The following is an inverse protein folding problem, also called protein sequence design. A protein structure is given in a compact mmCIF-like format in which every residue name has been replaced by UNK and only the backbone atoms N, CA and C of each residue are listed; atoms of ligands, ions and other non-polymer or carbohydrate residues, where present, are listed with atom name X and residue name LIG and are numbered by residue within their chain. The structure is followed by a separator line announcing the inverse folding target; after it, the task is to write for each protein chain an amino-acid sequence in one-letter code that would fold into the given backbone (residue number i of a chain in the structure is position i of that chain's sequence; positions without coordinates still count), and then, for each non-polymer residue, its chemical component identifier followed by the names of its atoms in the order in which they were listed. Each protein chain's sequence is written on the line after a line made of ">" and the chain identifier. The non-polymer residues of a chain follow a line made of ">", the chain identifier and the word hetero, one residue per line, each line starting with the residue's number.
data_IF_045105824794
#
_entry.id   IF_045105824794
#
_cell.length_a   1.000
_cell.length_b   1.000
_cell.length_c   1.000
_cell.angle_alpha   90.00
_cell.angle_beta   90.00
_cell.angle_gamma   90.00
#
_symmetry.space_group_name_H-M   'P 1'
#
loop_
_entity.id
_entity.type
_entity.pdbx_description
1 polymer ?
#
# COMPACT_ATOMS: atom_id res chain seq x y z
N UNK A 1 1.79 15.91 -18.10
CA UNK A 1 2.36 14.21 -18.23
C UNK A 1 3.58 14.48 -16.71
N UNK A 2 3.02 13.50 -16.29
CA UNK A 2 3.41 12.98 -15.00
C UNK A 2 5.01 12.25 -15.83
N UNK A 3 6.29 12.94 -15.27
CA UNK A 3 7.63 12.51 -15.62
C UNK A 3 8.14 11.09 -14.50
N UNK A 4 7.61 10.30 -14.09
CA UNK A 4 7.96 8.88 -13.93
C UNK A 4 9.65 8.22 -14.07
N UNK A 5 10.26 8.30 -12.81
CA UNK A 5 11.47 7.84 -13.06
C UNK A 5 11.92 5.93 -12.62
N UNK A 6 11.82 5.09 -13.37
CA UNK A 6 12.11 3.54 -13.50
C UNK A 6 13.52 3.60 -13.21
N UNK A 7 13.40 2.77 -12.56
CA UNK A 7 15.17 1.85 -12.07
C UNK A 7 15.86 1.19 -13.63
N UNK A 8 16.72 0.98 -13.45
CA UNK A 8 17.59 0.24 -14.77
C UNK A 8 17.73 -1.08 -13.84
N UNK A 9 17.15 -1.82 -13.70
CA UNK A 9 16.45 -3.37 -13.46
C UNK A 9 17.18 -4.08 -14.42
N UNK A 10 17.90 -4.18 -15.63
CA UNK A 10 17.54 -4.86 -16.86
C UNK A 10 16.22 -5.37 -17.64
N UNK A 11 15.69 -4.78 -17.13
CA UNK A 11 14.24 -4.74 -17.64
C UNK A 11 14.47 -4.37 -19.58
N UNK A 12 15.46 -3.36 -19.85
CA UNK A 12 15.41 -2.64 -21.19
C UNK A 12 16.77 -2.76 -21.87
N UNK A 13 16.57 -3.38 -22.48
CA UNK A 13 17.88 -3.38 -23.31
C UNK A 13 18.78 -2.73 -23.55
N UNK A 14 20.54 -2.77 -23.52
CA UNK A 14 21.45 -1.60 -22.81
C UNK A 14 21.17 -0.45 -24.56
N UNK A 15 20.36 -0.21 -24.87
CA UNK A 15 20.67 1.26 -26.60
C UNK A 15 20.02 2.15 -25.52
N UNK A 16 18.80 2.32 -24.75
CA UNK A 16 18.06 2.92 -24.42
C UNK A 16 18.02 3.40 -23.14
N UNK A 17 18.99 2.93 -22.36
CA UNK A 17 19.01 2.97 -20.57
C UNK A 17 19.19 4.32 -20.30
N UNK A 18 19.50 5.09 -21.12
CA UNK A 18 19.75 6.85 -20.73
C UNK A 18 18.78 7.21 -20.82
N UNK A 19 17.85 7.40 -21.55
CA UNK A 19 17.10 8.23 -22.55
C UNK A 19 15.84 8.02 -21.76
N UNK A 20 14.81 9.83 -22.06
CA UNK A 20 13.50 9.26 -21.46
C UNK A 20 12.33 9.11 -22.57
N UNK A 21 12.12 7.42 -21.50
CA UNK A 21 11.18 6.69 -22.59
C UNK A 21 9.52 7.59 -22.63
N UNK A 22 8.61 7.07 -23.91
CA UNK A 22 7.20 7.38 -23.26
C UNK A 22 6.68 5.86 -23.16
N UNK A 23 5.96 6.02 -22.21
CA UNK A 23 5.45 4.83 -21.17
C UNK A 23 3.52 4.62 -21.44
N UNK A 24 2.69 4.32 -21.46
CA UNK A 24 2.17 4.07 -21.61
C UNK A 24 0.71 3.58 -20.06
N UNK A 25 0.49 4.32 -19.44
CA UNK A 25 -0.27 4.02 -17.84
C UNK A 25 -1.25 3.22 -18.05
N UNK A 26 -1.67 1.96 -17.71
CA UNK A 26 -2.94 1.05 -17.94
C UNK A 26 -3.24 0.33 -16.36
N UNK A 27 -4.44 1.02 -15.81
CA UNK A 27 -5.17 0.84 -14.60
C UNK A 27 -6.38 -0.03 -14.59
N UNK A 28 -6.52 -0.90 -13.92
CA UNK A 28 -6.91 -2.05 -14.14
C UNK A 28 -7.40 -2.88 -12.64
N UNK A 29 -8.56 -3.40 -12.37
CA UNK A 29 -8.97 -3.70 -11.21
C UNK A 29 -8.50 -4.70 -10.47
N UNK A 30 -7.54 -4.83 -8.84
CA UNK A 30 -6.89 -6.04 -8.32
C UNK A 30 -7.77 -7.40 -8.46
N UNK A 31 -8.83 -6.90 -8.90
CA UNK A 31 -9.73 -8.58 -9.02
C UNK A 31 -9.25 -9.47 -9.78
N UNK A 32 -9.03 -8.81 -11.30
CA UNK A 32 -7.66 -9.26 -12.66
C UNK A 32 -6.45 -10.09 -12.26
N UNK A 33 -6.29 -11.39 -13.01
CA UNK A 33 -5.22 -11.85 -12.83
C UNK A 33 -3.58 -10.36 -13.13
N UNK A 34 -3.07 -11.17 -12.49
CA UNK A 34 -0.93 -9.90 -12.33
C UNK A 34 -0.79 -10.15 -13.60
N UNK A 35 -0.23 -9.20 -14.57
CA UNK A 35 0.56 -9.63 -15.60
C UNK A 35 2.00 -10.19 -15.45
N UNK A 36 2.51 -11.29 -16.04
CA UNK A 36 3.81 -11.50 -16.17
C UNK A 36 4.58 -10.83 -15.99
N UNK A 37 5.79 -10.90 -15.92
CA UNK A 37 6.81 -9.72 -15.26
C UNK A 37 8.13 -9.92 -16.84
N UNK A 38 8.13 -11.10 -17.31
CA UNK A 38 8.17 -11.05 -18.58
C UNK A 38 7.69 -11.13 -19.60
N UNK A 39 6.49 -10.25 -19.73
CA UNK A 39 5.96 -9.94 -20.74
C UNK A 39 6.04 -8.88 -21.77
N UNK A 40 6.03 -9.17 -22.79
CA UNK A 40 6.65 -8.02 -23.94
C UNK A 40 5.54 -8.51 -25.10
N UNK A 41 5.65 -8.13 -26.45
CA UNK A 41 4.65 -8.10 -27.46
C UNK A 41 5.46 -6.95 -28.58
N UNK A 42 4.22 -7.28 -30.04
CA UNK A 42 4.81 -6.41 -30.83
C UNK A 42 5.12 -4.94 -30.67
N UNK A 43 4.05 -4.30 -29.96
CA UNK A 43 4.23 -2.91 -30.21
C UNK A 43 5.25 -2.08 -28.52
N UNK A 44 5.10 -2.95 -27.48
CA UNK A 44 5.93 -3.09 -26.35
C UNK A 44 7.15 -3.86 -26.18
N UNK A 45 8.50 -3.42 -25.82
CA UNK A 45 9.71 -4.32 -24.94
C UNK A 45 9.33 -4.33 -23.83
N UNK A 46 8.64 -4.13 -22.59
CA UNK A 46 8.76 -4.31 -21.39
C UNK A 46 7.09 -3.84 -20.69
N UNK A 47 6.70 -4.43 -19.42
CA UNK A 47 5.75 -4.13 -18.35
C UNK A 47 6.74 -3.86 -17.55
N UNK A 48 6.05 -3.01 -16.79
CA UNK A 48 6.90 -2.34 -15.01
C UNK A 48 5.76 -2.38 -14.19
N UNK A 49 6.26 -2.61 -13.29
CA UNK A 49 5.18 -2.27 -11.75
C UNK A 49 3.83 -3.52 -11.25
N UNK A 50 4.43 -4.88 -12.56
CA UNK A 50 3.27 -5.69 -12.20
C UNK A 50 2.97 -6.45 -11.32
N UNK A 51 4.33 -5.88 -9.95
CA UNK A 51 4.20 -6.76 -8.76
C UNK A 51 4.19 -5.93 -7.46
N UNK A 52 3.51 -4.87 -7.72
CA UNK A 52 3.41 -3.73 -6.86
C UNK A 52 1.62 -4.00 -6.21
N UNK A 53 2.08 -3.59 -4.25
CA UNK A 53 0.77 -3.89 -3.63
C UNK A 53 0.10 -3.06 -3.88
N UNK A 54 -1.66 -3.35 -3.07
CA UNK A 54 -2.51 -2.08 -2.80
C UNK A 54 -1.52 -0.87 -2.39
N UNK A 55 -0.87 -1.84 -0.84
CA UNK A 55 -0.25 -1.14 0.59
C UNK A 55 0.54 0.21 -0.42
N UNK A 56 1.96 -0.66 -1.42
CA UNK A 56 2.53 -0.05 -2.12
C UNK A 56 2.60 1.18 -2.44
N UNK A 57 1.65 0.89 -3.44
CA UNK A 57 0.81 2.07 -4.41
C UNK A 57 0.76 3.27 -3.64
N UNK A 58 0.03 2.86 -2.17
CA UNK A 58 -0.85 3.59 -1.59
C UNK A 58 0.29 4.89 -0.85
N UNK A 59 1.04 4.15 -0.14
CA UNK A 59 1.65 4.43 0.76
C UNK A 59 3.14 5.57 -0.25
N UNK A 60 3.89 5.73 -1.78
CA UNK A 60 4.07 5.85 -2.73
C UNK A 60 3.49 6.93 -3.40
N UNK A 61 1.87 6.80 -3.55
CA UNK A 61 1.39 8.03 -4.52
C UNK A 61 1.11 8.86 -3.39
N UNK A 62 0.72 8.71 -1.75
CA UNK A 62 0.42 9.89 -0.95
C UNK A 62 1.93 9.97 -0.37
N UNK A 63 2.82 9.82 -0.34
CA UNK A 63 4.52 9.67 0.23
C UNK A 63 3.89 9.92 1.51
N UNK A 64 3.77 8.43 2.00
CA UNK A 64 3.71 8.08 3.31
C UNK A 64 4.80 7.97 3.97
N UNK A 65 5.42 8.64 4.97
CA UNK A 65 6.97 8.18 5.55
C UNK A 65 7.32 8.33 6.52
N UNK A 66 5.61 7.56 7.10
CA UNK A 66 5.31 6.67 8.62
C UNK A 66 4.70 7.35 9.09
N UNK A 67 3.82 7.01 10.37
CA UNK A 67 2.82 7.46 11.24
C UNK A 67 2.91 8.40 10.72
N UNK A 68 1.06 9.34 10.71
CA UNK A 68 1.12 11.00 10.35
C UNK A 68 -0.24 10.93 10.82
N UNK A 69 -0.10 12.28 10.46
CA UNK A 69 -1.75 12.40 9.95
C UNK A 69 -2.59 12.35 8.75
N UNK A 70 -3.69 12.28 8.21
CA UNK A 70 -4.13 11.44 7.07
C UNK A 70 -5.57 12.46 6.88
N UNK A 71 -5.94 12.83 6.07
CA UNK A 71 -7.55 13.59 6.10
C UNK A 71 -8.23 12.57 5.05
N UNK A 72 -9.61 12.07 5.09
CA UNK A 72 -10.28 11.20 4.92
C UNK A 72 -11.33 11.75 4.40
N UNK A 73 -12.14 11.88 2.97
CA UNK A 73 -13.21 12.34 2.17
C UNK A 73 -13.87 11.19 1.91
N UNK A 74 -15.40 11.63 1.97
CA UNK A 74 -15.76 10.64 1.11
C UNK A 74 -16.25 9.20 1.87
N UNK A 75 -16.10 9.04 3.14
CA UNK A 75 -15.89 8.27 4.15
C UNK A 75 -17.42 7.50 3.97
N UNK A 76 -17.79 6.24 4.00
CA UNK A 76 -19.28 5.60 4.66
C UNK A 76 -18.67 4.76 6.00
N UNK A 77 -19.53 4.84 6.86
CA UNK A 77 -19.36 3.81 8.08
C UNK A 77 -19.57 2.48 8.04
N UNK A 78 -19.31 1.10 8.28
CA UNK A 78 -19.33 0.37 8.04
C UNK A 78 -20.63 -0.61 8.69
N UNK A 79 -21.19 -1.58 7.97
CA UNK A 79 -22.16 -2.22 8.75
C UNK A 79 -21.79 -3.28 9.46
N UNK A 80 -21.00 -3.92 8.84
CA UNK A 80 -20.69 -5.14 9.67
C UNK A 80 -18.85 -5.06 9.92
N UNK A 81 -18.91 -4.59 10.95
CA UNK A 81 -17.60 -4.41 11.62
C UNK A 81 -16.40 -5.80 11.56
N UNK A 82 -15.32 -5.21 10.54
CA UNK A 82 -14.37 -5.99 10.41
C UNK A 82 -12.92 -6.33 11.61
N UNK A 83 -13.01 -4.85 12.27
CA UNK A 83 -11.69 -4.84 13.42
C UNK A 83 -12.18 -4.32 14.57
N UNK A 84 -12.12 -4.64 15.96
CA UNK A 84 -12.18 -4.29 17.16
C UNK A 84 -11.67 -2.82 17.68
N UNK A 85 -11.61 -1.95 16.85
CA UNK A 85 -11.33 -0.79 16.85
C UNK A 85 -13.15 0.15 17.01
N UNK A 86 -12.62 1.48 17.90
CA UNK A 86 -14.25 2.07 17.90
C UNK A 86 -14.68 2.25 17.19
N UNK A 87 -13.89 3.44 15.81
CA UNK A 87 -14.69 3.58 14.70
C UNK A 87 -14.25 2.83 13.15
N UNK A 88 -15.15 2.55 12.80
CA UNK A 88 -14.91 2.15 11.29
C UNK A 88 -15.41 2.02 10.15
N UNK A 89 -14.61 2.85 9.20
CA UNK A 89 -14.95 3.32 7.98
C UNK A 89 -14.23 3.03 6.66
N UNK A 90 -15.24 2.95 5.64
CA UNK A 90 -14.80 2.33 4.29
C UNK A 90 -14.96 3.63 3.05
N UNK A 91 -13.72 3.72 2.64
CA UNK A 91 -13.49 4.72 1.45
C UNK A 91 -13.32 4.11 0.53
N UNK A 92 -13.62 4.92 -0.64
CA UNK A 92 -13.11 4.57 -2.26
C UNK A 92 -11.78 4.86 -2.29
N UNK A 93 -11.12 3.86 -2.99
CA UNK A 93 -9.35 4.32 -3.12
C UNK A 93 -9.61 4.69 -4.61
N UNK A 94 -10.09 4.64 -5.57
CA UNK A 94 -10.13 5.00 -6.87
C UNK A 94 -9.33 6.15 -7.14
N UNK A 95 -8.03 5.88 -7.32
CA UNK A 95 -7.48 6.88 -7.87
C UNK A 95 -6.46 7.52 -6.65
N UNK A 96 -6.79 6.90 -5.43
CA UNK A 96 -6.68 7.64 -4.35
C UNK A 96 -6.66 8.95 -3.73
N UNK A 97 -8.19 9.20 -4.51
CA UNK A 97 -8.51 10.72 -4.27
C UNK A 97 -9.16 10.82 -2.97
N UNK A 98 -9.49 10.15 -2.14
CA UNK A 98 -10.44 10.71 -1.16
C UNK A 98 -9.25 10.69 0.06
N UNK A 99 -8.03 10.49 0.45
CA UNK A 99 -7.15 10.00 1.43
C UNK A 99 -5.86 10.86 0.90
N UNK A 100 -5.26 11.34 1.83
CA UNK A 100 -4.49 12.44 1.60
C UNK A 100 -3.74 12.84 3.37
N UNK A 101 -2.08 12.28 2.93
CA UNK A 101 -1.27 12.47 3.92
C UNK A 101 -0.92 13.88 4.39
N UNK A 102 -0.96 14.30 5.76
CA UNK A 102 -0.99 15.83 5.41
C UNK A 102 -0.27 16.30 7.02
N UNK A 103 1.20 16.25 5.90
CA UNK A 103 2.41 17.06 6.96
C UNK A 103 2.45 17.95 7.62
N UNK A 104 1.51 18.95 7.55
CA UNK A 104 1.48 20.49 7.39
C UNK A 104 0.79 20.48 8.85
N UNK A 105 0.47 19.62 9.61
CA UNK A 105 -0.20 19.66 10.90
C UNK A 105 0.38 19.46 11.89
N UNK A 106 0.91 20.61 12.75
CA UNK A 106 1.82 20.92 13.77
C UNK A 106 1.10 20.18 14.84
N UNK A 107 -0.13 19.80 15.15
CA UNK A 107 -0.57 18.97 16.14
C UNK A 107 0.29 17.79 16.56
N UNK A 108 0.44 17.87 17.93
CA UNK A 108 1.63 16.68 18.93
C UNK A 108 0.80 15.84 18.22
N UNK A 109 1.16 14.41 18.11
CA UNK A 109 0.87 13.39 18.34
C UNK A 109 0.05 12.41 19.12
N UNK A 110 -0.82 11.83 19.07
CA UNK A 110 -2.07 11.57 20.15
C UNK A 110 -1.44 10.47 20.98
N UNK A 111 -1.80 10.91 22.35
CA UNK A 111 -1.16 9.76 22.79
C UNK A 111 -1.49 7.90 22.96
N UNK A 112 -0.52 7.26 22.84
CA UNK A 112 -0.50 5.99 22.30
C UNK A 112 -1.11 5.04 23.80
N UNK A 113 -1.33 4.01 23.90
CA UNK A 113 -1.68 3.08 24.22
C UNK A 113 -0.53 2.35 24.48
N UNK A 114 0.19 2.28 26.12
CA UNK A 114 0.96 0.80 25.48
C UNK A 114 0.52 -0.31 26.50
N UNK A 115 1.01 -1.52 25.67
CA UNK A 115 0.81 -2.79 26.95
C UNK A 115 1.77 -3.53 27.28
N UNK A 116 2.23 -3.54 28.46
CA UNK A 116 3.70 -4.15 28.95
C UNK A 116 2.98 -5.64 29.62
N UNK A 117 3.53 -6.97 29.22
CA UNK A 117 3.12 -8.28 29.49
C UNK A 117 4.18 -8.91 29.87
N UNK A 118 4.46 -9.24 31.40
CA UNK A 118 5.24 -10.37 31.61
C UNK A 118 4.26 -11.82 31.57
N UNK A 119 4.63 -12.90 31.08
CA UNK A 119 4.00 -14.28 31.03
C UNK A 119 5.08 -15.51 31.67
N UNK A 120 4.53 -15.82 32.70
CA UNK A 120 5.18 -17.16 33.31
C UNK A 120 4.27 -18.22 33.18
N UNK A 121 4.71 -19.28 32.30
CA UNK A 121 4.05 -20.87 32.17
C UNK A 121 4.70 -21.36 32.74
N UNK A 122 4.23 -22.35 33.55
CA UNK A 122 4.50 -23.85 34.50
C UNK A 122 3.81 -24.78 33.41
N UNK A 123 4.41 -26.19 33.79
CA UNK A 123 3.96 -27.59 33.13
C UNK A 123 2.66 -27.65 34.13
N UNK A 124 1.77 -28.30 34.21
CA UNK A 124 0.39 -29.34 34.61
C UNK A 124 0.39 -30.26 35.29
N UNK A 125 1.77 -30.62 36.52
CA UNK A 125 1.70 -32.11 36.52
C UNK A 125 0.95 -32.90 37.35
N UNK A 126 -0.55 -32.24 37.42
CA UNK A 126 -1.66 -32.99 37.61
C UNK A 126 -2.58 -33.64 36.67
N UNK A 127 -1.98 -32.73 35.23
CA UNK A 127 -2.90 -33.16 34.32
C UNK A 127 -4.70 -33.11 34.04
N UNK A 128 -4.81 -32.28 35.07
CA UNK A 128 -6.46 -31.64 35.88
C UNK A 128 -6.77 -31.01 34.59
N UNK A 129 -8.08 -31.44 33.73
CA UNK A 129 -8.28 -30.83 32.80
C UNK A 129 -7.90 -31.18 30.95
N UNK A 130 -6.68 -32.22 31.25
CA UNK A 130 -6.63 -32.71 29.66
C UNK A 130 -8.20 -33.86 29.78
#
# INVERSE_FOLDING_TARGET
>A
QAKKRFMHDGTISGEHSSDEVKVIEVQYESNHPKLPTDLFGETFSAVFNTTTTAMERLLVEKAMMGPGWIDVTNYTEVTAKQSYCDYEFTVDMERMRNVNYNSAITQAPPPVRMLVLNVLTMLNDKKENE
#
